data_IF_500099776469
#
_entry.id   IF_500099776469
#
_cell.length_a   1.000
_cell.length_b   1.000
_cell.length_c   1.000
_cell.angle_alpha   90.00
_cell.angle_beta   90.00
_cell.angle_gamma   90.00
#
_symmetry.space_group_name_H-M   'P 1'
#
loop_
_entity.id
_entity.type
_entity.pdbx_description
1 polymer ?
#
# COMPACT_ATOMS: atom_id res chain seq x y z
N UNK A 1 17.13 22.86 -51.73
CA UNK A 1 16.01 21.43 -51.64
C UNK A 1 16.76 21.58 -49.84
N UNK A 2 15.47 21.63 -48.99
CA UNK A 2 15.40 21.59 -47.55
C UNK A 2 15.46 20.38 -47.16
N UNK A 3 16.18 20.33 -46.33
CA UNK A 3 16.54 19.54 -44.85
C UNK A 3 15.46 19.57 -43.63
N UNK A 4 14.02 18.95 -43.93
CA UNK A 4 13.40 19.14 -42.83
C UNK A 4 13.60 18.90 -41.51
N UNK A 5 13.97 19.34 -40.40
CA UNK A 5 14.20 19.53 -39.14
C UNK A 5 13.14 18.48 -38.10
N UNK A 6 13.51 17.47 -38.42
CA UNK A 6 12.43 16.43 -37.16
C UNK A 6 12.49 16.83 -35.96
N UNK A 7 11.75 17.22 -35.56
CA UNK A 7 11.16 17.85 -34.04
C UNK A 7 11.57 16.30 -32.89
N UNK A 8 12.60 16.67 -32.39
CA UNK A 8 12.77 16.06 -30.91
C UNK A 8 11.51 16.07 -29.93
N UNK A 9 11.10 15.01 -30.14
CA UNK A 9 9.24 14.93 -28.90
C UNK A 9 10.59 14.92 -27.69
N UNK A 10 10.27 15.84 -26.96
CA UNK A 10 10.59 16.18 -25.28
C UNK A 10 9.76 15.88 -24.63
N UNK A 11 9.53 14.39 -24.12
CA UNK A 11 9.07 14.00 -22.78
C UNK A 11 9.32 14.92 -21.73
N UNK A 12 8.00 15.72 -21.77
CA UNK A 12 8.40 17.08 -20.55
C UNK A 12 8.17 16.14 -19.27
N UNK A 13 9.53 16.44 -18.33
CA UNK A 13 9.71 15.94 -17.09
C UNK A 13 8.63 17.09 -16.54
N UNK A 14 7.57 16.51 -15.68
CA UNK A 14 6.40 17.21 -15.69
C UNK A 14 6.96 17.56 -13.92
N UNK A 15 6.86 18.52 -13.82
CA UNK A 15 7.48 18.99 -12.53
C UNK A 15 6.12 19.01 -11.86
N UNK A 16 6.14 17.82 -10.96
CA UNK A 16 5.44 17.29 -9.91
C UNK A 16 5.49 18.68 -8.76
N UNK A 17 4.08 19.37 -8.90
CA UNK A 17 4.39 20.64 -7.59
C UNK A 17 4.34 19.66 -6.29
N UNK A 18 5.26 20.22 -5.55
CA UNK A 18 5.09 19.65 -4.09
C UNK A 18 3.82 19.64 -3.54
N UNK A 19 2.86 20.16 -3.57
CA UNK A 19 1.55 20.52 -3.35
C UNK A 19 0.88 18.93 -3.61
N UNK A 20 1.13 18.65 -5.09
CA UNK A 20 0.35 16.95 -5.38
C UNK A 20 1.28 16.36 -4.77
N UNK A 21 2.34 16.26 -4.74
CA UNK A 21 3.23 15.03 -3.58
C UNK A 21 2.83 14.78 -2.49
N UNK A 22 3.27 16.58 -1.65
CA UNK A 22 2.60 16.23 -0.03
C UNK A 22 0.79 15.48 -0.34
N UNK A 23 -0.01 15.83 -1.20
CA UNK A 23 -1.52 15.81 -1.07
C UNK A 23 -1.64 13.97 -1.79
N UNK A 24 -0.24 13.17 -2.00
CA UNK A 24 -0.12 12.29 -2.64
C UNK A 24 0.41 11.25 -1.51
N UNK A 25 1.27 11.75 -0.42
CA UNK A 25 1.43 11.11 0.72
C UNK A 25 0.67 11.15 1.92
N UNK A 26 -0.29 11.98 1.97
CA UNK A 26 -1.83 12.06 2.65
C UNK A 26 -2.70 11.28 2.68
N UNK A 27 -3.21 11.12 1.11
CA UNK A 27 -3.71 10.29 0.55
C UNK A 27 -3.18 9.02 0.68
N UNK A 28 -1.75 8.73 0.54
CA UNK A 28 -1.14 7.45 0.73
C UNK A 28 -1.09 6.72 2.32
N UNK A 29 -1.14 7.64 3.62
CA UNK A 29 -1.54 7.29 4.93
C UNK A 29 -2.84 7.21 4.90
N UNK A 30 -3.87 8.04 4.21
CA UNK A 30 -5.33 7.25 4.84
C UNK A 30 -5.71 6.71 4.30
N UNK A 31 -5.26 6.08 2.38
CA UNK A 31 -5.53 5.01 1.60
C UNK A 31 -5.05 3.60 1.40
N UNK A 32 -3.61 4.11 1.99
CA UNK A 32 -2.88 2.51 2.33
C UNK A 32 -1.56 3.34 1.47
N UNK A 33 -0.89 3.99 2.41
CA UNK A 33 1.07 3.83 1.74
C UNK A 33 1.58 2.98 0.35
N UNK A 34 0.76 3.78 -0.84
CA UNK A 34 1.47 2.57 -2.02
C UNK A 34 2.93 3.40 -2.42
N UNK A 35 3.58 3.61 -1.48
CA UNK A 35 5.10 3.52 -1.35
C UNK A 35 5.95 2.37 -1.33
N UNK A 36 5.81 1.93 -0.40
CA UNK A 36 6.54 0.77 -0.26
C UNK A 36 5.32 -0.73 0.20
N UNK A 37 5.39 -1.48 -0.77
CA UNK A 37 5.08 -2.75 -0.32
C UNK A 37 3.63 -3.28 0.72
N UNK A 38 2.84 -3.36 -0.05
CA UNK A 38 2.10 -4.20 0.83
C UNK A 38 0.86 -3.62 2.02
N UNK A 39 -0.18 -3.72 1.41
CA UNK A 39 -1.46 -3.45 2.71
C UNK A 39 -1.73 -2.30 2.06
N UNK A 40 -2.79 -2.28 1.72
CA UNK A 40 -3.82 -1.40 1.32
C UNK A 40 -4.37 -0.75 2.94
N UNK A 41 -4.48 0.08 3.53
CA UNK A 41 -5.02 0.64 4.51
C UNK A 41 -6.38 0.35 4.55
N UNK A 42 -6.51 0.03 6.00
CA UNK A 42 -7.82 -0.13 6.70
C UNK A 42 -8.01 0.43 7.75
N UNK A 43 -8.73 1.84 8.20
CA UNK A 43 -8.79 2.36 9.35
C UNK A 43 -9.82 1.42 10.32
N UNK A 44 -9.48 1.01 11.69
CA UNK A 44 -10.17 -0.23 12.31
C UNK A 44 -10.47 1.02 13.40
N UNK A 45 -11.12 2.03 13.01
CA UNK A 45 -11.77 2.80 13.69
C UNK A 45 -12.63 1.97 15.13
N UNK A 46 -13.15 0.75 14.78
CA UNK A 46 -13.83 -0.22 15.74
C UNK A 46 -13.28 -1.20 16.36
N UNK A 47 -12.05 -1.15 16.75
CA UNK A 47 -11.49 -1.95 17.57
C UNK A 47 -11.55 -1.67 19.17
N UNK A 48 -11.95 -0.12 19.15
CA UNK A 48 -12.45 0.55 20.49
C UNK A 48 -13.89 0.83 20.33
N UNK A 49 -14.67 1.06 19.77
CA UNK A 49 -16.11 1.36 20.26
C UNK A 49 -16.65 -0.07 20.49
N UNK A 50 -17.09 -0.45 21.64
CA UNK A 50 -18.10 -1.39 22.20
C UNK A 50 -19.15 -1.40 21.20
N UNK A 51 -19.03 -1.77 19.54
CA UNK A 51 -20.02 -1.67 19.09
C UNK A 51 -20.90 -3.46 19.14
N UNK A 52 -21.84 -3.43 19.41
CA UNK A 52 -22.57 -4.72 19.17
C UNK A 52 -22.35 -5.09 18.15
N UNK A 53 -21.64 -6.89 18.22
CA UNK A 53 -21.17 -7.41 17.28
C UNK A 53 -22.69 -7.86 15.97
N UNK A 54 -23.06 -7.14 15.37
CA UNK A 54 -24.75 -7.45 14.90
C UNK A 54 -24.61 -7.81 13.43
N UNK A 55 -23.31 -7.13 13.10
CA UNK A 55 -23.29 -6.89 11.83
C UNK A 55 -22.98 -8.24 11.12
N UNK A 56 -23.30 -8.40 9.86
CA UNK A 56 -22.97 -9.88 9.13
C UNK A 56 -21.16 -9.23 8.51
N UNK A 57 -20.60 -10.94 8.92
CA UNK A 57 -19.46 -11.12 8.81
C UNK A 57 -19.10 -11.44 7.40
N UNK A 58 -18.22 -10.47 6.65
CA UNK A 58 -17.20 -11.21 5.82
C UNK A 58 -16.53 -12.21 6.10
N UNK A 59 -15.68 -12.44 7.10
CA UNK A 59 -14.83 -13.38 7.39
C UNK A 59 -14.73 -13.09 9.06
N UNK A 60 -14.02 -14.06 9.69
CA UNK A 60 -13.89 -14.59 10.89
C UNK A 60 -12.43 -15.31 10.86
N UNK A 61 -11.31 -14.31 11.22
CA UNK A 61 -9.84 -14.41 11.67
C UNK A 61 -9.12 -14.88 12.96
N UNK A 62 -9.50 -15.94 13.23
CA UNK A 62 -8.78 -16.52 14.73
C UNK A 62 -9.90 -16.08 15.84
N UNK A 63 -11.51 -15.99 15.33
CA UNK A 63 -12.41 -16.13 15.71
C UNK A 63 -12.64 -14.34 16.60
N UNK A 64 -11.83 -13.72 15.33
CA UNK A 64 -12.14 -12.20 15.25
C UNK A 64 -13.60 -11.82 13.81
N UNK A 65 -14.07 -11.12 14.18
CA UNK A 65 -14.76 -10.74 12.85
C UNK A 65 -14.90 -9.57 11.87
N UNK A 66 -14.24 -10.04 10.61
CA UNK A 66 -14.08 -8.84 9.53
C UNK A 66 -15.53 -8.58 9.16
N UNK A 67 -15.52 -7.57 9.27
CA UNK A 67 -17.45 -6.86 8.57
C UNK A 67 -17.72 -6.90 7.45
N UNK A 68 -19.10 -6.68 6.80
CA UNK A 68 -19.59 -6.46 5.47
C UNK A 68 -19.09 -5.05 5.32
N UNK A 69 -19.47 -4.21 6.40
CA UNK A 69 -19.69 -2.75 6.39
C UNK A 69 -17.70 -2.26 6.34
N UNK A 70 -16.97 -3.27 6.86
CA UNK A 70 -15.79 -2.99 6.66
C UNK A 70 -14.93 -3.18 5.19
N UNK A 71 -15.30 -4.05 4.41
CA UNK A 71 -15.03 -4.63 3.41
C UNK A 71 -15.15 -3.29 2.15
N UNK A 72 -16.91 -3.11 2.17
CA UNK A 72 -17.69 -2.19 1.57
C UNK A 72 -17.07 -0.60 1.92
N UNK A 73 -16.89 -0.38 2.89
CA UNK A 73 -15.56 0.96 3.02
C UNK A 73 -14.47 0.87 2.35
N UNK A 74 -13.80 -0.54 2.83
CA UNK A 74 -12.89 -0.33 1.49
C UNK A 74 -13.10 -0.31 -0.16
N UNK A 75 -13.47 -0.88 -0.51
CA UNK A 75 -14.27 -0.77 -1.50
C UNK A 75 -14.15 0.59 -2.40
N UNK A 76 -15.27 1.22 -1.49
CA UNK A 76 -15.61 2.43 -1.76
C UNK A 76 -14.31 3.74 -1.60
N UNK A 77 -13.39 3.36 -0.71
CA UNK A 77 -12.11 4.23 -0.53
C UNK A 77 -11.28 3.60 -1.73
N UNK A 78 -11.26 2.94 -2.37
CA UNK A 78 -10.39 2.27 -3.41
C UNK A 78 -11.10 2.84 -4.88
N UNK A 79 -12.53 3.18 -4.70
CA UNK A 79 -13.23 3.30 -5.94
C UNK A 79 -12.52 4.17 -7.28
N UNK A 80 -12.00 4.84 -6.78
CA UNK A 80 -11.38 5.83 -7.98
C UNK A 80 -10.14 5.14 -8.72
N UNK A 81 -9.26 4.84 -7.67
CA UNK A 81 -8.08 3.61 -8.22
C UNK A 81 -8.29 2.48 -8.99
N UNK A 82 -9.91 1.98 -8.39
CA UNK A 82 -9.94 0.44 -9.36
C UNK A 82 -10.75 1.09 -10.68
N UNK A 83 -11.65 1.90 -10.79
CA UNK A 83 -12.03 2.65 -12.12
C UNK A 83 -10.83 3.00 -12.76
N UNK A 84 -9.82 3.84 -12.18
CA UNK A 84 -8.76 4.27 -12.98
C UNK A 84 -7.88 2.64 -13.52
N UNK A 85 -8.20 1.45 -13.05
CA UNK A 85 -7.53 0.74 -13.73
C UNK A 85 -8.70 -0.07 -14.93
N UNK A 86 -9.52 0.88 -15.02
CA UNK A 86 -10.30 0.06 -15.81
C UNK A 86 -11.25 -1.46 -15.67
N UNK A 87 -11.46 -1.11 -14.31
CA UNK A 87 -12.55 -2.12 -13.66
C UNK A 87 -13.65 -1.17 -13.32
N UNK A 88 -14.87 -2.34 -13.92
CA UNK A 88 -16.26 -1.30 -14.33
C UNK A 88 -16.79 -1.99 -12.72
N UNK A 89 -17.40 -1.15 -11.12
CA UNK A 89 -18.41 -1.97 -10.36
C UNK A 89 -19.28 -1.99 -10.30
N UNK A 90 -19.80 -1.51 -11.55
CA UNK A 90 -21.37 -2.08 -11.73
C UNK A 90 -21.67 -3.14 -12.20
N UNK A 91 -20.31 -4.07 -12.76
CA UNK A 91 -20.51 -5.39 -13.55
C UNK A 91 -20.54 -6.34 -12.19
N UNK A 92 -21.35 -6.97 -11.83
CA UNK A 92 -21.39 -7.98 -10.86
C UNK A 92 -20.06 -8.84 -10.68
N UNK A 93 -19.80 -9.20 -11.38
CA UNK A 93 -18.63 -10.55 -11.45
C UNK A 93 -17.24 -9.89 -11.34
N UNK A 94 -17.23 -8.77 -11.57
CA UNK A 94 -15.95 -7.40 -11.59
C UNK A 94 -15.78 -6.82 -9.83
N UNK A 95 -17.01 -6.77 -9.47
CA UNK A 95 -17.16 -6.18 -8.25
C UNK A 95 -17.17 -7.37 -6.99
N UNK A 96 -17.38 -8.62 -7.46
CA UNK A 96 -17.49 -9.98 -6.70
C UNK A 96 -15.57 -10.44 -6.87
N UNK A 97 -15.04 -10.17 -7.85
CA UNK A 97 -13.60 -10.36 -7.69
C UNK A 97 -13.09 -9.44 -6.89
N UNK A 98 -13.80 -8.22 -6.74
CA UNK A 98 -12.94 -6.98 -6.23
C UNK A 98 -13.23 -7.66 -4.85
N UNK A 99 -14.17 -7.78 -4.32
CA UNK A 99 -14.38 -8.19 -3.07
C UNK A 99 -14.03 -9.64 -2.34
N UNK A 100 -13.78 -10.05 -3.16
CA UNK A 100 -13.09 -11.42 -2.97
C UNK A 100 -11.63 -10.96 -2.42
N UNK A 101 -10.93 -9.95 -2.92
CA UNK A 101 -9.28 -9.52 -3.66
C UNK A 101 -9.05 -8.67 -2.10
N UNK A 102 -9.91 -7.65 -2.12
CA UNK A 102 -10.02 -6.94 -0.72
C UNK A 102 -10.19 -7.73 0.62
N UNK A 103 -11.21 -8.91 0.88
CA UNK A 103 -11.05 -9.53 2.03
C UNK A 103 -10.20 -9.95 2.29
N UNK A 104 -9.53 -10.73 1.08
CA UNK A 104 -8.23 -11.75 1.19
C UNK A 104 -7.11 -10.61 1.94
N UNK A 105 -7.44 -9.15 1.43
CA UNK A 105 -6.04 -8.02 1.92
C UNK A 105 -6.32 -7.62 3.60
N UNK A 106 -7.52 -7.64 3.55
CA UNK A 106 -8.09 -7.13 5.01
C UNK A 106 -7.83 -8.75 5.67
N UNK A 107 -7.78 -9.97 5.15
CA UNK A 107 -7.37 -11.08 6.47
C UNK A 107 -6.19 -10.78 6.28
N UNK A 108 -5.12 -10.64 5.58
CA UNK A 108 -3.93 -10.94 5.47
C UNK A 108 -3.39 -9.83 6.43
N UNK A 109 -3.85 -8.61 6.19
CA UNK A 109 -3.18 -7.35 7.18
C UNK A 109 -3.98 -7.81 8.78
N UNK A 110 -5.62 -8.54 8.99
CA UNK A 110 -6.08 -8.58 10.39
C UNK A 110 -4.62 -10.26 10.95
N UNK A 111 -4.52 -11.03 10.16
CA UNK A 111 -3.16 -11.79 10.50
C UNK A 111 -1.65 -11.21 10.80
N UNK A 112 -1.55 -10.83 10.30
CA UNK A 112 -0.15 -10.03 10.53
C UNK A 112 -0.48 -8.76 11.53
N UNK A 113 -1.16 -8.12 12.08
CA UNK A 113 -1.39 -7.92 13.39
C UNK A 113 -1.44 -7.95 14.70
N UNK A 114 -2.48 -9.28 14.44
CA UNK A 114 -3.10 -10.37 15.69
C UNK A 114 -1.27 -10.94 16.08
N UNK A 115 -0.60 -11.16 14.72
CA UNK A 115 0.95 -11.77 15.42
C UNK A 115 1.90 -10.92 15.77
N UNK A 116 1.56 -9.32 15.09
CA UNK A 116 2.60 -8.14 16.02
C UNK A 116 2.15 -7.97 17.32
N UNK A 117 0.93 -8.15 17.23
CA UNK A 117 0.52 -7.64 18.87
C UNK A 117 0.94 -8.15 20.05
N UNK A 118 0.68 -10.19 19.51
CA UNK A 118 1.53 -11.34 19.96
C UNK A 118 2.45 -11.13 20.20
N UNK A 119 3.41 -10.90 19.32
CA UNK A 119 5.43 -10.21 19.42
C UNK A 119 5.52 -9.43 20.38
N UNK A 120 4.72 -8.35 20.52
CA UNK A 120 5.26 -7.32 21.00
C UNK A 120 5.52 -6.38 20.12
N UNK A 121 5.16 -5.80 19.35
CA UNK A 121 6.03 -5.27 17.91
C UNK A 121 5.14 -3.58 17.83
N UNK A 122 3.91 -3.48 18.73
CA UNK A 122 3.22 -2.64 18.86
C UNK A 122 4.42 -0.95 18.65
N UNK A 123 3.79 0.17 18.12
CA UNK A 123 4.66 1.19 18.06
C UNK A 123 4.04 1.79 19.43
N UNK A 124 5.30 2.25 19.76
CA UNK A 124 5.05 3.46 21.14
C UNK A 124 3.88 4.52 20.83
N UNK A 125 3.55 5.25 21.55
CA UNK A 125 3.20 6.91 21.12
C UNK A 125 4.07 7.94 21.28
N UNK A 126 5.26 7.40 21.62
CA UNK A 126 6.45 8.22 21.27
C UNK A 126 6.45 8.25 19.70
N UNK A 127 6.83 6.97 19.14
CA UNK A 127 7.01 6.92 17.87
C UNK A 127 5.92 7.58 16.78
N UNK A 128 4.69 6.86 17.30
CA UNK A 128 3.57 7.85 16.31
C UNK A 128 3.50 9.05 16.05
N UNK A 129 3.88 9.83 17.57
CA UNK A 129 3.72 11.10 18.00
C UNK A 129 4.68 11.64 16.69
N UNK A 130 6.35 11.51 16.75
CA UNK A 130 7.20 11.62 15.61
C UNK A 130 7.00 11.05 14.68
N UNK A 131 6.39 10.29 13.89
CA UNK A 131 6.15 9.99 12.71
C UNK A 131 4.53 11.16 12.17
N UNK A 132 3.78 11.30 13.37
CA UNK A 132 2.66 12.33 13.01
C UNK A 132 3.60 13.87 12.61
N UNK A 133 3.99 13.76 13.33
CA UNK A 133 5.28 15.75 13.37
C UNK A 133 6.03 15.71 12.34
N UNK A 134 6.90 14.92 12.01
CA UNK A 134 7.27 14.62 10.63
C UNK A 134 6.53 14.21 9.02
N UNK A 135 5.14 14.00 9.37
CA UNK A 135 4.31 14.23 8.29
C UNK A 135 3.72 15.31 8.16
N UNK A 136 3.38 15.99 9.61
CA UNK A 136 2.74 17.64 9.35
C UNK A 136 3.78 18.24 8.96
N UNK A 137 5.60 18.43 9.23
CA UNK A 137 6.71 18.67 8.80
C UNK A 137 6.79 18.54 6.99
N UNK A 138 6.15 18.49 6.36
CA UNK A 138 6.26 18.10 5.25
C UNK A 138 5.28 19.18 4.20
N UNK A 139 4.15 19.51 5.48
CA UNK A 139 3.31 21.07 5.04
C UNK A 139 4.23 21.88 5.15
N UNK A 140 3.66 23.31 4.06
CA UNK A 140 4.42 24.57 4.58
C UNK A 140 3.63 25.14 6.49
N UNK A 141 2.95 25.11 6.52
CA UNK A 141 2.59 25.42 7.45
C UNK A 141 1.57 24.48 8.21
N UNK A 142 1.72 24.56 9.51
CA UNK A 142 0.53 23.21 10.63
C UNK A 142 -1.60 23.63 9.75
N UNK A 143 -0.79 25.05 9.29
CA UNK A 143 -3.03 25.08 8.94
C UNK A 143 -2.75 24.51 7.47
N UNK A 144 -1.87 24.59 6.50
CA UNK A 144 -2.04 23.74 5.25
C UNK A 144 -2.37 22.19 5.97
N UNK A 145 -1.51 21.75 6.47
CA UNK A 145 -1.88 20.32 6.91
C UNK A 145 -3.55 19.58 7.74
N UNK A 146 -3.71 21.06 8.68
CA UNK A 146 -4.85 21.41 9.24
C UNK A 146 -6.15 20.71 8.14
N UNK A 147 -5.84 21.86 6.81
CA UNK A 147 -6.63 21.95 5.77
C UNK A 147 -6.49 20.99 4.63
N UNK A 148 -5.73 19.66 4.93
CA UNK A 148 -5.89 19.17 3.96
C UNK A 148 -6.10 17.79 5.32
N UNK A 149 -6.26 17.59 5.96
CA UNK A 149 -6.77 16.42 6.43
C UNK A 149 -8.70 17.05 6.40
N UNK A 150 -8.79 18.27 6.18
CA UNK A 150 -10.22 19.04 6.35
C UNK A 150 -10.60 18.06 5.32
N UNK A 151 -9.91 18.24 4.49
CA UNK A 151 -10.78 17.94 2.59
C UNK A 151 -10.72 16.84 2.63
N UNK A 152 -9.69 16.01 2.84
CA UNK A 152 -10.02 14.65 3.27
C UNK A 152 -10.89 14.08 4.23
N UNK A 153 -11.42 14.96 4.74
CA UNK A 153 -12.46 14.26 5.93
C UNK A 153 -12.16 13.36 6.77
N UNK A 154 -10.45 13.16 7.12
CA UNK A 154 -10.22 12.79 7.93
C UNK A 154 -9.08 13.41 9.59
N UNK A 155 -9.22 12.81 10.31
CA UNK A 155 -8.78 13.38 11.92
C UNK A 155 -7.52 12.96 12.32
N UNK A 156 -7.03 14.42 12.82
CA UNK A 156 -5.71 13.59 13.75
C UNK A 156 -5.35 11.96 14.21
N UNK A 157 -6.46 11.92 15.19
CA UNK A 157 -6.13 10.44 15.56
C UNK A 157 -6.57 9.23 14.48
N UNK A 158 -7.33 9.60 13.61
CA UNK A 158 -7.37 8.49 12.46
C UNK A 158 -5.63 8.57 11.83
N UNK A 159 -5.29 9.26 11.41
CA UNK A 159 -4.18 9.56 10.93
C UNK A 159 -3.05 9.10 11.85
N UNK A 160 -2.93 9.13 13.37
CA UNK A 160 -1.65 8.71 14.11
C UNK A 160 -2.40 7.00 13.99
N UNK A 161 -3.57 6.45 14.73
CA UNK A 161 -3.68 5.32 14.12
C UNK A 161 -3.29 4.14 13.14
N UNK A 162 -3.34 5.02 11.82
CA UNK A 162 -2.82 4.31 10.48
C UNK A 162 -1.36 4.53 10.64
N UNK A 163 -0.80 5.55 11.63
CA UNK A 163 0.59 5.51 11.75
C UNK A 163 1.39 4.38 12.29
N UNK A 164 0.56 3.98 13.72
CA UNK A 164 0.76 2.90 14.97
C UNK A 164 0.42 2.16 13.77
N UNK A 165 -0.30 1.78 13.26
CA UNK A 165 -0.58 -0.17 12.50
C UNK A 165 0.35 0.05 11.47
N UNK A 166 0.69 0.94 10.75
CA UNK A 166 1.86 0.65 9.79
C UNK A 166 2.90 0.47 10.38
N UNK A 167 3.21 1.30 11.24
CA UNK A 167 4.69 0.78 11.80
C UNK A 167 4.84 -0.19 12.86
N UNK A 168 3.36 -0.63 13.74
CA UNK A 168 3.32 -1.64 14.32
C UNK A 168 4.01 -3.17 13.27
N UNK A 169 3.19 -3.16 11.97
CA UNK A 169 2.98 -4.17 10.86
C UNK A 169 5.20 -4.33 10.11
N UNK A 170 5.20 -2.67 9.84
CA UNK A 170 7.15 -2.61 9.06
C UNK A 170 7.75 -3.58 10.26
N UNK A 171 7.93 -3.12 11.48
CA UNK A 171 8.13 -3.64 12.86
C UNK A 171 8.52 -4.88 12.93
N UNK A 172 7.24 -5.95 12.14
CA UNK A 172 6.80 -6.93 12.50
C UNK A 172 7.50 -7.80 11.44
N UNK A 173 7.44 -6.95 10.31
CA UNK A 173 7.86 -8.10 8.93
C UNK A 173 9.31 -8.05 8.99
N UNK A 174 10.28 -6.85 9.33
CA UNK A 174 11.39 -6.34 9.38
C UNK A 174 11.84 -7.20 10.14
N UNK A 175 11.87 -7.88 10.99
CA UNK A 175 12.19 -8.52 11.92
C UNK A 175 11.71 -10.46 11.95
N UNK A 176 10.86 -10.47 10.92
CA UNK A 176 10.39 -11.90 10.55
C UNK A 176 11.08 -12.57 9.29
N UNK A 177 11.71 -11.39 8.27
CA UNK A 177 11.28 -11.06 7.09
C UNK A 177 13.09 -10.71 6.94
N UNK A 178 14.11 -11.37 6.33
CA UNK A 178 15.13 -11.34 5.92
C UNK A 178 15.79 -9.88 5.00
N UNK A 179 14.81 -8.79 5.09
CA UNK A 179 15.00 -8.01 3.94
C UNK A 179 16.13 -7.19 3.40
N UNK A 180 17.27 -7.07 4.47
CA UNK A 180 18.32 -6.86 4.20
C UNK A 180 19.58 -7.60 3.24
N UNK A 181 18.67 -8.90 3.45
CA UNK A 181 20.14 -9.82 2.07
C UNK A 181 19.47 -9.70 0.90
N UNK A 182 18.63 -9.05 0.51
CA UNK A 182 17.68 -8.64 -0.69
C UNK A 182 18.87 -8.14 -1.36
N UNK A 183 19.29 -8.68 -2.16
CA UNK A 183 20.29 -8.21 -3.54
C UNK A 183 19.86 -8.54 -4.76
N UNK A 184 20.14 -7.32 -6.09
CA UNK A 184 19.92 -7.83 -7.20
C UNK A 184 20.86 -8.56 -7.97
N UNK A 185 21.43 -9.32 -8.62
CA UNK A 185 22.39 -10.16 -9.31
C UNK A 185 22.37 -9.42 -10.42
N UNK A 186 23.08 -9.25 -11.33
CA UNK A 186 23.43 -9.53 -12.62
C UNK A 186 22.72 -10.22 -13.90
N UNK A 187 22.65 -11.26 -13.51
CA UNK A 187 21.74 -11.91 -14.68
C UNK A 187 20.22 -12.02 -14.34
N UNK A 188 19.81 -11.45 -12.78
CA UNK A 188 18.37 -11.00 -12.45
C UNK A 188 18.01 -9.56 -13.82
N UNK A 189 19.07 -8.28 -13.54
CA UNK A 189 18.84 -6.95 -14.17
C UNK A 189 18.57 -7.15 -15.60
N UNK A 190 20.03 -8.34 -15.84
CA UNK A 190 19.88 -8.49 -17.36
C UNK A 190 19.10 -9.11 -18.14
N UNK A 191 17.92 -9.88 -17.21
CA UNK A 191 16.62 -10.71 -17.55
C UNK A 191 15.54 -9.71 -17.72
N UNK A 192 15.51 -8.52 -16.71
CA UNK A 192 14.67 -7.64 -16.75
C UNK A 192 14.84 -6.88 -17.89
N UNK A 193 15.95 -6.42 -18.30
CA UNK A 193 16.40 -5.43 -18.86
C UNK A 193 15.69 -5.89 -20.63
N UNK A 194 16.01 -7.70 -20.81
CA UNK A 194 15.89 -8.39 -21.70
C UNK A 194 14.44 -8.30 -22.23
N UNK A 195 13.41 -8.37 -20.78
CA UNK A 195 11.62 -8.81 -21.28
C UNK A 195 10.94 -7.25 -21.60
N UNK A 196 12.02 -6.30 -21.33
CA UNK A 196 11.75 -4.87 -21.22
C UNK A 196 12.16 -4.33 -23.26
N UNK A 197 13.22 -4.49 -23.29
CA UNK A 197 13.66 -4.67 -24.76
C UNK A 197 12.76 -4.97 -25.68
N UNK A 198 12.26 -6.12 -25.25
CA UNK A 198 11.63 -6.87 -25.99
C UNK A 198 10.53 -6.13 -26.61
N UNK A 199 9.70 -5.30 -25.63
CA UNK A 199 8.13 -4.93 -25.52
C UNK A 199 8.50 -3.39 -25.99
N UNK A 200 9.70 -2.92 -26.05
CA UNK A 200 10.13 -1.28 -26.19
C UNK A 200 10.99 -1.24 -26.89
N UNK A 201 10.52 -0.47 -28.05
CA UNK A 201 11.59 -0.77 -29.27
C UNK A 201 12.76 0.48 -28.90
N UNK A 202 12.51 1.43 -28.14
CA UNK A 202 13.15 2.64 -28.09
C UNK A 202 14.00 2.61 -26.01
N UNK A 203 14.29 1.70 -25.89
CA UNK A 203 15.09 1.67 -24.56
C UNK A 203 16.17 2.04 -24.46
N UNK A 204 16.59 2.74 -22.98
CA UNK A 204 17.98 3.43 -22.98
C UNK A 204 18.91 2.35 -22.85
N UNK A 205 20.15 2.44 -22.47
CA UNK A 205 21.44 1.71 -23.08
C UNK A 205 21.21 0.80 -21.62
N UNK A 206 21.38 -0.02 -21.00
CA UNK A 206 22.03 -0.82 -20.00
C UNK A 206 22.32 -0.27 -18.76
N UNK A 207 23.48 0.64 -18.95
CA UNK A 207 23.88 1.13 -18.42
C UNK A 207 23.47 2.23 -17.69
N UNK A 208 22.59 2.96 -18.17
CA UNK A 208 22.07 3.84 -17.90
C UNK A 208 20.68 3.87 -17.06
N UNK A 209 20.09 2.92 -17.29
CA UNK A 209 18.89 2.30 -16.33
C UNK A 209 19.49 1.24 -15.31
N UNK A 210 20.42 0.83 -14.92
CA UNK A 210 21.02 -0.17 -14.47
C UNK A 210 20.12 -0.61 -13.16
N UNK A 211 20.77 0.84 -12.20
CA UNK A 211 20.65 1.07 -10.66
C UNK A 211 19.29 0.81 -10.84
N UNK A 212 17.77 1.47 -11.69
CA UNK A 212 16.54 1.75 -11.15
C UNK A 212 16.34 0.31 -11.30
N UNK A 213 16.62 -0.74 -12.15
CA UNK A 213 16.47 -1.87 -12.53
C UNK A 213 17.06 -3.02 -12.00
N UNK A 214 17.82 -3.01 -10.96
CA UNK A 214 18.40 -3.12 -9.95
C UNK A 214 17.59 -2.95 -8.92
N UNK A 215 16.84 -1.85 -8.74
CA UNK A 215 16.36 -0.96 -7.50
C UNK A 215 14.76 -2.24 -7.87
N UNK A 216 14.49 -1.96 -8.81
CA UNK A 216 13.15 -3.01 -9.37
C UNK A 216 12.38 -4.53 -9.38
N UNK A 217 14.10 -5.10 -9.29
CA UNK A 217 14.49 -6.71 -9.06
C UNK A 217 14.25 -6.64 -7.29
N UNK A 218 14.88 -5.51 -6.67
CA UNK A 218 15.10 -5.35 -5.40
C UNK A 218 13.99 -6.00 -4.60
N UNK A 219 12.85 -4.84 -4.90
CA UNK A 219 11.28 -4.82 -4.85
C UNK A 219 10.71 -5.71 -5.15
N UNK A 220 10.95 -6.47 -6.05
CA UNK A 220 9.86 -7.54 -6.80
C UNK A 220 10.22 -9.03 -5.54
N UNK A 221 11.89 -9.18 -5.37
CA UNK A 221 12.22 -10.05 -4.68
C UNK A 221 11.70 -9.53 -2.81
N UNK A 222 11.60 -8.32 -2.53
CA UNK A 222 11.02 -7.99 -1.26
C UNK A 222 9.11 -8.32 -1.58
N UNK A 223 8.83 -8.02 -2.53
CA UNK A 223 7.33 -7.75 -2.44
C UNK A 223 6.94 -9.77 -2.38
N UNK A 224 7.53 -10.73 -2.87
CA UNK A 224 7.62 -12.43 -3.32
C UNK A 224 7.97 -12.98 -1.55
N UNK A 225 8.69 -12.30 -1.07
CA UNK A 225 9.21 -12.65 0.03
C UNK A 225 8.19 -12.08 1.74
N UNK A 226 7.82 -11.04 1.21
CA UNK A 226 6.43 -10.63 2.10
C UNK A 226 5.28 -11.56 2.09
N UNK A 227 4.61 -11.59 0.71
CA UNK A 227 4.21 -12.56 0.15
C UNK A 227 3.99 -14.13 0.83
N UNK A 228 4.96 -14.35 0.53
CA UNK A 228 5.09 -15.83 1.23
C UNK A 228 5.24 -15.88 2.61
N UNK A 229 5.79 -14.87 3.83
CA UNK A 229 5.78 -14.71 4.92
C UNK A 229 4.44 -14.60 5.32
N UNK A 230 3.36 -13.93 4.82
CA UNK A 230 1.73 -13.63 4.70
C UNK A 230 1.34 -14.88 4.52
N UNK A 231 1.58 -15.49 3.51
CA UNK A 231 0.87 -17.24 3.21
C UNK A 231 1.37 -18.44 4.04
N UNK A 232 2.42 -17.57 4.55
CA UNK A 232 2.79 -18.66 5.63
C UNK A 232 2.21 -18.78 7.15
N UNK A 233 1.66 -17.33 7.50
CA UNK A 233 0.91 -17.15 8.47
C UNK A 233 -0.61 -16.94 7.98
N UNK A 234 -1.10 -17.10 6.94
CA UNK A 234 -2.38 -17.48 6.80
C UNK A 234 -2.55 -19.01 7.04
N UNK A 235 -1.77 -19.61 6.46
CA UNK A 235 -1.15 -21.04 6.37
C UNK A 235 -2.33 -22.08 8.16
N UNK A 236 -1.32 -20.74 9.10
CA UNK A 236 -1.49 -21.17 10.20
C UNK A 236 -2.55 -20.91 11.35
N UNK A 237 -3.04 -20.10 10.27
CA UNK A 237 -4.78 -19.12 10.85
C UNK A 237 -5.96 -20.25 10.76
N UNK A 238 -6.91 -19.96 11.87
CA UNK A 238 -8.01 -19.99 11.42
C UNK A 238 -8.73 -19.27 10.96
N UNK A 239 -9.15 -19.47 9.65
CA UNK A 239 -9.84 -18.49 8.44
C UNK A 239 -11.10 -19.00 7.89
N UNK A 240 -12.56 -18.53 8.27
CA UNK A 240 -13.34 -18.65 8.20
C UNK A 240 -14.04 -17.45 7.05
N UNK A 241 -14.14 -17.50 5.86
CA UNK A 241 -14.78 -16.74 4.78
C UNK A 241 -16.36 -16.75 4.71
N UNK A 242 -17.05 -16.24 4.65
CA UNK A 242 -18.53 -16.15 5.13
C UNK A 242 -19.53 -15.23 3.45
N UNK A 243 -18.69 -14.43 2.46
CA UNK A 243 -19.11 -13.71 1.33
C UNK A 243 -19.80 -14.55 0.46
#
# INVERSE_FOLDING_TARGET
>A
MEIENQKQSNIPAKKSSKKKFIAAVVALLVLGGAGSYFLPDSFNIWSKLNISMSGNAAAVVNGEKILMEELDSRIEQAKDIIQNQGVNLEDEKALAEVKKQMLNDIISEKILLQNAEKGGFAATDSEIQTAYDQLAAQFKTEEDFQKELTARKVTEKEVKESLAKQMTLNKYIEQNVDLKSIGATEEEINTLYKNYSAQQKNMPELGEIKNQLADQVKQQKTRTMVFDFIEKLKTAANIKILL
#
